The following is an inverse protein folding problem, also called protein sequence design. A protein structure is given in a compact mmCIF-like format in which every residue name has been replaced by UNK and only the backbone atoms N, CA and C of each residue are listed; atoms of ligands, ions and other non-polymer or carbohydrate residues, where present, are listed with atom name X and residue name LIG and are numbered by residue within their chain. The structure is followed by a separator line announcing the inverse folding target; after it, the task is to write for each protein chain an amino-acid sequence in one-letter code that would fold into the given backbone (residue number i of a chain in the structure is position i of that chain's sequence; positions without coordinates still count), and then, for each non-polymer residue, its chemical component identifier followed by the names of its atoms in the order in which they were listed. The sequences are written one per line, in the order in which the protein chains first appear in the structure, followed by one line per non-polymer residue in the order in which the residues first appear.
data_IF_832817475687
#
_entry.id   IF_832817475687
#
_cell.length_a   1.000
_cell.length_b   1.000
_cell.length_c   1.000
_cell.angle_alpha   90.00
_cell.angle_beta   90.00
_cell.angle_gamma   90.00
#
_symmetry.space_group_name_H-M   'P 1'
#
loop_
_entity.id
_entity.type
_entity.pdbx_description
1 polymer ?
#
# COMPACT_ATOMS: atom_id res chain seq x y z
N UNK A 1 11.02 -6.71 6.28
CA UNK A 1 9.39 -7.45 6.64
C UNK A 1 8.71 -5.82 7.18
N UNK A 2 7.26 -5.33 6.99
CA UNK A 2 6.51 -4.69 7.33
C UNK A 2 6.60 -4.70 8.64
N UNK A 3 6.61 -3.30 9.52
CA UNK A 3 6.00 -3.53 11.13
C UNK A 3 5.35 -2.45 11.48
N UNK A 4 4.14 -2.00 11.76
CA UNK A 4 3.11 -1.11 12.53
C UNK A 4 4.10 -0.30 13.23
N UNK A 5 4.30 -0.53 13.82
CA UNK A 5 5.69 -0.08 15.06
C UNK A 5 6.90 1.14 14.74
N UNK A 6 7.09 0.22 13.93
CA UNK A 6 8.15 1.05 13.23
C UNK A 6 7.49 1.94 12.36
N UNK A 7 6.81 1.71 11.30
CA UNK A 7 5.99 2.85 10.52
C UNK A 7 5.57 3.58 10.94
N UNK A 8 4.80 3.66 12.25
CA UNK A 8 4.31 4.67 13.05
C UNK A 8 5.58 5.41 13.51
N UNK A 9 7.01 4.96 13.78
CA UNK A 9 7.77 5.51 14.74
C UNK A 9 8.61 6.68 13.37
N UNK A 10 8.65 6.05 12.11
CA UNK A 10 9.21 6.84 11.22
C UNK A 10 8.56 8.01 10.97
N UNK A 11 6.58 7.61 11.29
CA UNK A 11 6.12 8.85 11.03
C UNK A 11 5.99 9.98 12.54
N UNK A 12 6.10 9.65 12.86
CA UNK A 12 6.28 10.23 14.14
C UNK A 12 7.90 11.00 13.89
N UNK A 13 8.80 10.96 13.50
CA UNK A 13 9.85 11.32 13.32
C UNK A 13 9.96 12.03 11.99
N UNK A 14 8.92 12.11 10.98
CA UNK A 14 8.46 12.53 9.90
C UNK A 14 7.65 13.82 10.62
N UNK A 15 7.06 14.03 11.49
CA UNK A 15 6.09 14.94 12.38
C UNK A 15 7.50 16.07 13.07
N UNK A 16 8.03 15.66 13.77
CA UNK A 16 8.87 15.75 14.46
C UNK A 16 9.71 16.80 13.93
N UNK A 17 10.62 15.90 12.87
CA UNK A 17 11.52 16.91 11.89
C UNK A 17 10.86 17.82 11.07
N UNK A 18 9.40 18.08 11.22
CA UNK A 18 9.13 18.66 10.51
C UNK A 18 8.84 20.03 11.20
N UNK A 19 8.39 19.97 12.37
CA UNK A 19 8.53 20.82 13.28
C UNK A 19 10.07 21.91 13.52
N UNK A 20 10.90 20.74 13.84
CA UNK A 20 12.62 21.47 13.45
C UNK A 20 12.99 21.63 12.67
N UNK A 21 12.37 21.17 10.80
CA UNK A 21 12.45 22.13 9.87
C UNK A 21 12.05 23.77 10.15
N UNK A 22 10.54 23.48 10.50
CA UNK A 22 9.98 25.01 10.23
C UNK A 22 10.27 26.00 11.72
N UNK A 23 11.04 25.55 12.65
CA UNK A 23 11.28 26.37 13.62
C UNK A 23 12.94 26.73 13.19
N UNK A 24 13.69 26.78 12.18
CA UNK A 24 14.93 26.74 11.58
C UNK A 24 14.59 27.74 10.22
N UNK A 25 13.72 27.30 9.72
CA UNK A 25 12.88 28.46 8.62
C UNK A 25 12.69 29.63 9.42
N UNK A 26 12.24 29.57 10.38
CA UNK A 26 11.39 30.83 11.24
C UNK A 26 12.89 31.80 11.76
N UNK A 27 13.97 30.76 11.59
CA UNK A 27 15.02 31.98 12.41
C UNK A 27 15.95 32.46 11.01
N UNK A 28 15.40 31.91 9.83
CA UNK A 28 16.14 33.08 8.79
C UNK A 28 16.07 34.62 8.52
N UNK A 29 14.38 34.49 8.33
CA UNK A 29 14.68 36.36 8.66
C UNK A 29 15.50 36.92 9.61
N UNK A 30 15.32 36.74 10.59
CA UNK A 30 15.71 37.53 12.19
C UNK A 30 17.22 37.32 11.83
N UNK A 31 17.84 35.98 11.47
CA UNK A 31 19.70 36.16 11.01
C UNK A 31 19.42 37.22 10.31
N UNK A 32 18.76 37.16 8.94
CA UNK A 32 19.04 38.04 7.68
C UNK A 32 18.75 39.70 8.39
N UNK A 33 17.80 39.97 8.89
CA UNK A 33 17.85 41.03 9.77
C UNK A 33 19.12 41.85 10.47
N UNK A 34 19.37 41.01 11.60
CA UNK A 34 20.38 41.13 12.41
C UNK A 34 21.66 41.61 11.44
N UNK A 35 22.01 40.62 10.39
CA UNK A 35 22.81 41.24 9.71
C UNK A 35 22.56 42.25 9.02
N UNK A 36 21.66 42.73 8.41
CA UNK A 36 20.95 43.91 7.77
C UNK A 36 21.44 45.08 8.23
N UNK A 37 21.14 44.98 9.48
CA UNK A 37 21.36 45.96 10.58
C UNK A 37 23.11 46.42 10.83
N UNK A 38 23.77 45.68 10.24
CA UNK A 38 25.10 46.24 10.48
C UNK A 38 25.66 47.36 10.32
N UNK A 39 26.48 47.76 10.67
CA UNK A 39 26.17 49.24 11.00
C UNK A 39 28.00 49.42 9.56
N UNK A 40 28.47 48.52 9.09
CA UNK A 40 29.23 47.88 8.08
C UNK A 40 28.86 47.55 6.64
N UNK A 41 27.60 46.72 6.91
CA UNK A 41 26.75 46.16 5.58
C UNK A 41 26.23 47.79 4.98
N UNK A 42 26.32 48.06 3.67
CA UNK A 42 25.70 49.07 2.71
C UNK A 42 24.53 48.85 2.72
N UNK A 43 23.48 49.70 2.36
CA UNK A 43 21.77 49.74 1.94
C UNK A 43 21.75 48.32 0.88
N UNK A 44 22.05 48.72 -0.24
CA UNK A 44 21.72 48.13 -1.06
C UNK A 44 22.21 46.53 -0.92
N UNK A 45 23.37 46.04 -0.01
CA UNK A 45 23.26 44.69 0.19
C UNK A 45 22.74 44.04 1.91
N UNK A 46 22.64 45.09 2.09
CA UNK A 46 20.77 44.89 3.18
C UNK A 46 19.89 44.45 2.46
N UNK A 47 19.41 45.25 1.20
CA UNK A 47 18.32 45.18 0.20
C UNK A 47 18.22 43.05 -0.02
N UNK A 48 19.77 42.92 -0.59
CA UNK A 48 19.43 41.88 -1.35
C UNK A 48 19.87 40.56 -0.36
N UNK A 49 20.61 40.94 0.74
CA UNK A 49 20.55 39.97 2.01
C UNK A 49 18.89 39.97 2.68
N UNK A 50 17.96 40.68 2.81
CA UNK A 50 16.30 40.51 3.02
C UNK A 50 15.35 39.75 1.26
N UNK A 51 16.15 39.91 1.07
CA UNK A 51 15.27 39.74 -1.08
C UNK A 51 15.58 37.66 -0.68
N UNK A 52 17.25 37.06 -0.63
CA UNK A 52 17.47 36.28 -0.59
C UNK A 52 16.98 35.17 0.56
N UNK A 53 17.02 35.91 1.82
CA UNK A 53 16.14 35.23 3.03
C UNK A 53 14.92 34.95 3.27
N UNK A 54 13.53 35.95 2.12
CA UNK A 54 12.47 35.86 1.68
C UNK A 54 12.38 34.44 0.62
N UNK A 55 13.02 34.77 -0.23
CA UNK A 55 12.82 33.78 -1.04
C UNK A 55 13.59 32.21 -0.48
N UNK A 56 14.51 32.53 0.61
CA UNK A 56 14.61 31.30 1.14
C UNK A 56 13.37 30.90 2.08
N UNK A 57 12.77 31.32 2.50
CA UNK A 57 11.96 31.18 3.51
C UNK A 57 10.23 30.41 2.60
N UNK A 58 10.05 31.11 1.62
CA UNK A 58 9.04 31.09 0.59
C UNK A 58 9.30 29.90 0.27
N UNK A 59 10.01 29.13 -0.62
CA UNK A 59 10.71 27.88 -0.85
C UNK A 59 10.32 26.56 -0.18
N UNK A 60 11.12 27.23 1.04
CA UNK A 60 11.04 26.13 1.99
C UNK A 60 9.99 26.25 2.48
N UNK A 61 9.03 26.96 2.85
CA UNK A 61 7.79 26.90 2.99
C UNK A 61 6.53 25.82 2.56
N UNK A 62 7.14 26.45 0.56
CA UNK A 62 6.35 25.17 -0.28
C UNK A 62 6.93 23.68 0.13
N UNK A 63 7.89 23.58 -0.13
CA UNK A 63 8.85 22.24 0.37
C UNK A 63 7.86 21.82 1.99
N UNK A 64 7.98 22.54 2.92
CA UNK A 64 7.44 21.89 3.74
C UNK A 64 5.80 21.50 3.92
N UNK A 65 4.73 22.38 3.18
CA UNK A 65 3.62 22.56 2.83
C UNK A 65 3.67 21.06 1.74
N UNK A 66 4.39 20.79 0.85
CA UNK A 66 4.14 19.70 0.45
C UNK A 66 4.57 18.30 1.08
N UNK A 67 5.28 18.32 1.31
CA UNK A 67 5.40 16.96 2.72
C UNK A 67 4.55 17.19 3.96
N UNK A 68 3.93 18.10 4.27
CA UNK A 68 2.19 17.51 5.03
C UNK A 68 1.57 16.93 3.90
N UNK A 69 1.60 17.09 2.83
CA UNK A 69 0.46 16.99 1.67
C UNK A 69 0.68 14.95 1.50
N UNK A 70 1.77 15.32 1.54
CA UNK A 70 2.22 13.70 1.34
C UNK A 70 1.83 12.62 2.42
N UNK A 71 1.77 13.23 3.45
CA UNK A 71 1.12 12.83 4.84
C UNK A 71 0.30 12.46 4.97
N UNK A 72 -0.38 13.42 4.13
CA UNK A 72 -2.36 12.97 4.43
C UNK A 72 -2.54 11.67 4.05
N UNK A 73 -1.99 10.48 3.26
CA UNK A 73 -1.92 9.36 2.94
C UNK A 73 -1.40 8.04 3.92
N UNK A 74 -0.57 8.71 5.12
CA UNK A 74 0.11 8.29 5.75
C UNK A 74 -0.27 6.55 6.47
N UNK A 75 -1.52 6.67 6.70
CA UNK A 75 -2.29 5.78 7.40
C UNK A 75 -2.56 4.35 6.32
N UNK A 76 -2.54 4.47 4.78
CA UNK A 76 -2.74 3.79 3.93
C UNK A 76 -1.73 2.47 3.84
N UNK A 77 -0.16 2.80 4.22
CA UNK A 77 0.48 1.34 4.52
C UNK A 77 -0.14 0.62 5.71
N UNK A 78 -0.79 1.03 6.50
CA UNK A 78 -1.18 0.21 8.03
C UNK A 78 -2.32 -0.45 7.75
N UNK A 79 -3.30 0.07 6.93
CA UNK A 79 -4.44 -0.60 6.50
C UNK A 79 -4.60 -1.43 5.25
N UNK A 80 -3.76 -1.50 4.57
CA UNK A 80 -3.47 -2.38 3.38
C UNK A 80 -2.14 -3.41 4.01
N UNK A 81 -1.45 -3.39 5.05
CA UNK A 81 -1.06 -4.33 6.11
C UNK A 81 -1.81 -5.24 7.04
N UNK A 82 -2.68 -4.54 7.19
CA UNK A 82 -3.64 -5.02 8.03
C UNK A 82 -4.88 -5.97 7.61
N UNK A 83 -5.35 -5.43 6.32
CA UNK A 83 -6.15 -5.87 5.30
C UNK A 83 -5.52 -7.30 4.58
N UNK A 84 -4.05 -7.43 4.62
CA UNK A 84 -3.65 -8.53 4.09
C UNK A 84 -3.47 -9.94 4.80
N UNK A 85 -3.72 -9.23 6.55
CA UNK A 85 -3.91 -10.19 7.10
C UNK A 85 -5.54 -11.26 7.04
N UNK A 86 -6.09 -10.15 7.14
CA UNK A 86 -7.77 -10.16 7.03
C UNK A 86 -7.89 -11.93 5.72
N UNK A 87 -7.20 -11.14 4.53
CA UNK A 87 -7.22 -11.66 3.20
C UNK A 87 -6.70 -13.08 3.46
N UNK A 88 -5.35 -13.31 4.34
CA UNK A 88 -4.51 -14.30 4.66
C UNK A 88 -5.84 -15.12 5.51
N UNK A 89 -6.72 -15.03 6.31
CA UNK A 89 -7.47 -15.37 6.85
C UNK A 89 -8.76 -16.32 6.15
N UNK A 90 -9.25 -15.32 5.47
CA UNK A 90 -10.16 -15.77 3.88
C UNK A 90 -9.78 -17.03 3.51
N UNK A 91 -8.07 -16.61 2.73
CA UNK A 91 -7.66 -17.77 2.16
C UNK A 91 -7.67 -19.24 2.61
N UNK A 92 -6.97 -19.21 4.28
CA UNK A 92 -7.35 -20.28 5.16
C UNK A 92 -8.69 -20.71 4.91
N UNK A 93 -9.92 -20.28 5.04
CA UNK A 93 -10.91 -20.52 5.25
C UNK A 93 -12.04 -21.22 4.01
N UNK A 94 -11.20 -20.67 2.78
CA UNK A 94 -11.10 -21.62 1.52
C UNK A 94 -10.58 -22.27 1.32
N UNK A 95 -9.45 -22.15 1.52
CA UNK A 95 -8.39 -23.67 1.41
C UNK A 95 -9.13 -24.79 2.27
N UNK A 96 -9.38 -24.41 3.56
CA UNK A 96 -10.19 -25.84 4.26
C UNK A 96 -11.11 -26.20 3.57
N UNK A 97 -12.34 -25.61 2.86
CA UNK A 97 -13.27 -26.00 2.20
C UNK A 97 -12.76 -26.93 1.33
N UNK A 98 -11.98 -26.54 0.56
CA UNK A 98 -11.21 -26.75 -0.67
C UNK A 98 -10.91 -28.33 -0.17
N UNK A 99 -10.11 -28.31 0.68
CA UNK A 99 -9.47 -29.63 1.37
C UNK A 99 -10.46 -30.49 1.35
N UNK A 100 -11.59 -30.36 2.28
CA UNK A 100 -12.62 -30.98 3.01
C UNK A 100 -13.43 -31.97 1.74
N UNK A 101 -13.14 -31.00 1.13
CA UNK A 101 -14.08 -31.47 -0.38
C UNK A 101 -13.69 -32.57 -0.95
N UNK A 102 -12.62 -32.87 -0.79
CA UNK A 102 -12.05 -33.99 -1.87
C UNK A 102 -12.35 -35.43 -1.22
N UNK A 103 -12.21 -36.05 -2.26
CA UNK A 103 -12.54 -37.24 -2.17
C UNK A 103 -12.18 -38.45 -1.03
N UNK A 104 -10.30 -38.10 -0.67
CA UNK A 104 -9.87 -38.54 0.60
C UNK A 104 -10.14 -37.98 1.72
N UNK A 105 -10.79 -36.80 1.67
CA UNK A 105 -12.00 -36.46 2.95
C UNK A 105 -12.98 -36.49 3.48
N UNK A 106 -13.46 -36.97 2.21
CA UNK A 106 -14.99 -37.23 2.42
C UNK A 106 -15.31 -38.60 2.84
N UNK A 107 -14.48 -39.88 2.51
CA UNK A 107 -14.79 -41.00 3.81
C UNK A 107 -15.63 -41.89 2.76
N UNK A 108 -15.94 -41.35 1.23
CA UNK A 108 -16.82 -41.97 0.93
C UNK A 108 -16.57 -43.43 -0.27
N UNK A 109 -16.92 -44.59 0.88
CA UNK A 109 -16.36 -46.09 0.30
C UNK A 109 -17.66 -46.46 -0.25
N UNK A 110 -17.01 -47.64 -1.15
CA UNK A 110 -18.62 -48.05 -1.64
C UNK A 110 -18.96 -49.47 -0.88
N UNK A 111 -18.63 -49.03 0.22
CA UNK A 111 -18.79 -50.45 1.56
C UNK A 111 -20.72 -49.74 2.64
N UNK A 112 -20.62 -48.01 2.42
CA UNK A 112 -21.53 -47.80 2.74
C UNK A 112 -22.46 -46.89 2.03
N UNK A 113 -21.85 -46.47 0.72
CA UNK A 113 -22.83 -45.89 -0.14
C UNK A 113 -21.83 -46.25 -1.57
N UNK A 114 -23.17 -46.36 -2.97
CA UNK A 114 -22.55 -46.70 -4.12
C UNK A 114 -24.06 -46.63 -5.22
N UNK A 115 -23.97 -46.86 -6.28
CA UNK A 115 -24.21 -46.03 -7.80
C UNK A 115 -24.48 -44.96 -7.83
N UNK A 116 -25.58 -44.42 -8.76
CA UNK A 116 -24.76 -43.24 -9.57
C UNK A 116 -25.41 -41.74 -8.85
N UNK A 117 -26.23 -41.82 -7.72
CA UNK A 117 -26.51 -40.50 -6.90
C UNK A 117 -25.25 -40.33 -6.04
N UNK A 118 -24.04 -41.14 -5.55
CA UNK A 118 -22.43 -41.22 -5.31
C UNK A 118 -22.03 -40.66 -5.95
N UNK A 119 -21.83 -41.28 -7.34
CA UNK A 119 -21.13 -40.42 -8.13
C UNK A 119 -21.33 -39.32 -8.91
N UNK A 120 -22.56 -38.82 -8.52
CA UNK A 120 -23.21 -37.18 -9.33
C UNK A 120 -22.84 -36.55 -7.72
N UNK A 121 -23.13 -37.06 -6.42
CA UNK A 121 -22.36 -36.36 -5.22
C UNK A 121 -21.27 -35.82 -5.55
N UNK A 122 -20.11 -36.80 -5.69
CA UNK A 122 -18.10 -36.54 -5.63
C UNK A 122 -17.74 -35.87 -6.91
N UNK A 123 -18.93 -35.95 -7.63
CA UNK A 123 -18.49 -35.33 -9.43
C UNK A 123 -18.45 -33.33 -8.97
N UNK A 124 -20.01 -33.25 -7.59
CA UNK A 124 -20.45 -31.91 -7.58
C UNK A 124 -19.52 -31.52 -6.43
N UNK A 125 -18.97 -32.49 -5.46
CA UNK A 125 -17.93 -31.96 -4.14
C UNK A 125 -16.61 -31.78 -4.75
N UNK A 126 -16.51 -32.54 -6.20
CA UNK A 126 -15.02 -32.17 -6.92
C UNK A 126 -15.42 -30.71 -7.36
N UNK A 127 -15.77 -30.12 -7.84
CA UNK A 127 -16.48 -28.93 -8.63
C UNK A 127 -16.65 -27.67 -7.86
N UNK A 128 -16.84 -28.22 -6.13
CA UNK A 128 -17.13 -27.45 -4.95
C UNK A 128 -15.33 -26.80 -4.73
N UNK A 129 -14.55 -28.14 -4.50
CA UNK A 129 -13.46 -27.96 -3.78
C UNK A 129 -12.75 -27.10 -4.97
N UNK A 130 -12.82 -27.40 -6.29
CA UNK A 130 -12.23 -26.18 -6.96
C UNK A 130 -12.64 -25.31 -7.16
N UNK A 131 -13.84 -25.04 -7.08
CA UNK A 131 -14.43 -23.45 -6.70
C UNK A 131 -13.48 -22.67 -5.66
N UNK A 132 -13.61 -23.36 -4.36
CA UNK A 132 -13.29 -22.43 -3.05
C UNK A 132 -11.96 -22.97 -3.12
N UNK A 133 -11.06 -23.57 -4.25
CA UNK A 133 -9.52 -23.34 -4.22
C UNK A 133 -8.94 -22.29 -5.36
N UNK A 134 -9.98 -21.78 -6.05
CA UNK A 134 -9.90 -20.64 -6.78
C UNK A 134 -10.01 -19.39 -5.92
N UNK A 135 -10.76 -19.59 -4.94
CA UNK A 135 -11.71 -18.34 -4.08
C UNK A 135 -10.27 -18.36 -2.75
N UNK A 136 -9.24 -19.23 -2.55
CA UNK A 136 -8.36 -19.36 -2.00
C UNK A 136 -6.72 -18.62 -2.84
N UNK A 137 -7.11 -18.91 -3.81
CA UNK A 137 -6.17 -18.24 -4.65
C UNK A 137 -6.33 -16.94 -5.13
N UNK A 138 -7.16 -16.43 -4.84
CA UNK A 138 -8.07 -14.56 -5.36
C UNK A 138 -7.42 -14.22 -3.73
N UNK A 139 -8.05 -15.03 -2.68
CA UNK A 139 -7.83 -14.05 -1.62
C UNK A 139 -6.07 -14.18 -0.98
N UNK A 140 -5.43 -15.10 -1.37
CA UNK A 140 -3.84 -15.50 -1.43
C UNK A 140 -2.95 -14.51 -2.55
N UNK A 141 -3.95 -13.53 -3.31
CA UNK A 141 -3.10 -13.14 -4.41
C UNK A 141 -3.59 -11.63 -3.89
N UNK A 142 -4.87 -11.46 -3.40
CA UNK A 142 -5.52 -10.03 -2.74
C UNK A 142 -4.38 -9.63 -1.40
N UNK A 143 -3.87 -10.87 -0.68
CA UNK A 143 -3.14 -10.40 0.66
C UNK A 143 -1.72 -10.29 0.01
N UNK A 144 -1.15 -10.68 -0.61
CA UNK A 144 -0.14 -10.93 -1.41
C UNK A 144 -0.01 -9.61 -1.54
N UNK A 145 -0.64 -8.81 -2.45
CA UNK A 145 -0.39 -7.65 -3.38
C UNK A 145 -1.00 -6.51 -2.33
N UNK A 146 -1.36 -6.74 -1.13
CA UNK A 146 -1.65 -5.75 0.15
C UNK A 146 -1.02 -5.12 0.96
N UNK A 147 0.22 -6.34 1.05
CA UNK A 147 1.22 -6.84 1.64
C UNK A 147 2.45 -5.97 0.98
N UNK A 148 2.54 -5.98 -0.02
CA UNK A 148 3.80 -5.45 -0.94
C UNK A 148 3.10 -3.83 -1.11
N UNK A 149 2.39 -3.47 -0.87
CA UNK A 149 1.59 -2.23 -1.18
C UNK A 149 2.24 -1.63 0.22
N UNK A 150 2.16 -2.14 1.20
CA UNK A 150 2.07 -1.63 2.28
C UNK A 150 4.04 -1.55 2.64
N UNK A 151 5.02 -2.28 2.42
CA UNK A 151 6.12 -2.20 2.08
C UNK A 151 6.40 -1.16 1.53
N UNK A 152 6.07 -1.17 -0.04
CA UNK A 152 6.46 0.19 -0.67
C UNK A 152 5.88 1.13 -0.34
N UNK A 153 5.14 1.15 0.34
CA UNK A 153 4.51 2.84 1.43
C UNK A 153 5.38 2.81 2.56
N UNK A 154 5.96 1.83 2.89
CA UNK A 154 6.86 2.40 3.84
C UNK A 154 8.18 2.82 3.49
N UNK A 155 8.69 2.16 2.18
CA UNK A 155 9.89 2.80 2.06
C UNK A 155 9.86 4.18 1.63
N UNK A 156 8.76 4.48 1.30
CA UNK A 156 8.29 5.95 0.31
C UNK A 156 8.87 6.78 1.38
N UNK A 157 8.10 6.18 2.72
CA UNK A 157 7.63 7.26 3.89
C UNK A 157 9.34 7.33 4.44
N UNK A 158 10.09 6.21 4.90
CA UNK A 158 11.60 6.41 4.74
C UNK A 158 12.56 7.21 4.26
N UNK A 159 12.15 7.17 2.75
CA UNK A 159 12.70 8.25 1.89
C UNK A 159 12.51 9.84 2.18
N UNK A 160 11.22 9.86 2.48
CA UNK A 160 10.59 11.17 2.94
C UNK A 160 11.27 11.61 4.31
N UNK A 161 11.58 10.55 5.28
CA UNK A 161 12.10 11.06 6.37
C UNK A 161 13.48 11.65 6.29
N UNK A 162 14.10 10.59 5.54
CA UNK A 162 15.75 11.03 4.69
C UNK A 162 16.04 12.06 4.24
N UNK A 163 14.72 12.50 3.23
CA UNK A 163 14.74 14.06 2.71
C UNK A 163 14.89 15.05 3.39
N UNK A 164 13.36 14.95 4.22
CA UNK A 164 13.47 15.78 5.40
C UNK A 164 15.13 16.38 6.17
N UNK A 165 15.38 15.30 7.11
CA UNK A 165 16.12 15.11 7.36
C UNK A 165 17.79 15.53 6.96
N UNK A 166 18.18 15.92 5.54
CA UNK A 166 18.86 16.79 4.60
C UNK A 166 18.28 18.29 4.41
N UNK A 167 16.82 18.83 4.35
CA UNK A 167 16.27 19.25 4.12
C UNK A 167 16.63 20.47 5.72
N UNK A 168 16.85 19.27 7.41
CA UNK A 168 16.50 20.66 8.49
C UNK A 168 18.05 20.85 8.05
N UNK A 169 19.05 20.18 7.86
CA UNK A 169 20.73 20.14 7.90
C UNK A 169 20.78 21.60 7.11
N UNK A 170 20.79 21.96 5.85
CA UNK A 170 20.59 22.92 4.63
C UNK A 170 19.90 23.96 5.41
N UNK A 171 18.70 23.80 6.20
CA UNK A 171 18.00 25.24 6.66
C UNK A 171 19.14 25.44 8.04
N UNK A 172 19.36 25.14 8.81
CA UNK A 172 20.36 25.02 9.79
C UNK A 172 21.88 25.70 9.35
N UNK A 173 22.47 25.45 7.99
CA UNK A 173 23.44 26.26 7.53
C UNK A 173 22.97 27.66 6.46
N UNK A 174 21.89 27.49 6.50
CA UNK A 174 21.27 29.00 6.06
C UNK A 174 21.25 29.98 7.48
N UNK A 175 20.84 29.42 8.07
CA UNK A 175 20.59 30.47 9.66
C UNK A 175 22.28 30.83 9.76
N UNK A 176 23.12 30.05 10.30
CA UNK A 176 24.58 29.70 10.26
C UNK A 176 25.54 30.90 9.41
N UNK A 177 24.93 30.94 7.70
CA UNK A 177 25.42 31.93 6.95
C UNK A 177 24.87 33.23 7.36
N UNK A 178 23.78 33.64 7.69
CA UNK A 178 23.07 34.89 7.44
C UNK A 178 23.72 35.63 8.73
N UNK A 179 23.96 34.58 9.50
CA UNK A 179 24.41 35.31 11.21
C UNK A 179 26.26 35.55 10.69
N UNK A 180 26.42 35.16 9.65
CA UNK A 180 27.83 34.79 9.69
C UNK A 180 28.96 36.18 8.66
N UNK A 181 27.98 37.06 8.46
CA UNK A 181 28.48 37.92 7.56
C UNK A 181 29.23 38.36 6.67
N UNK A 182 29.94 37.27 6.21
CA UNK A 182 30.96 37.28 5.05
C UNK A 182 30.33 35.90 4.15
N UNK A 183 29.24 35.02 4.27
CA UNK A 183 29.16 34.22 3.93
C UNK A 183 27.50 34.06 3.78
N UNK A 184 27.13 35.06 3.54
CA UNK A 184 25.38 35.29 3.37
C UNK A 184 25.00 34.93 2.41
N UNK A 185 25.28 35.72 0.87
CA UNK A 185 25.64 35.05 -0.15
C UNK A 185 25.60 33.33 -0.45
N UNK A 186 26.78 32.75 -0.02
CA UNK A 186 26.85 31.39 -0.20
C UNK A 186 25.90 30.47 0.87
N UNK A 187 25.46 30.97 1.53
CA UNK A 187 24.55 29.84 2.06
C UNK A 187 23.00 29.90 2.43
N UNK A 188 23.08 31.49 1.81
CA UNK A 188 21.61 31.38 0.63
C UNK A 188 21.64 30.55 -0.73
N UNK A 189 22.89 31.05 -1.31
CA UNK A 189 23.04 29.58 -2.61
C UNK A 189 22.84 28.25 -2.15
N UNK A 190 23.44 28.13 -1.21
CA UNK A 190 23.52 26.62 -0.48
C UNK A 190 22.40 26.00 -0.07
N UNK A 191 21.38 27.11 0.14
CA UNK A 191 19.96 26.43 0.40
C UNK A 191 19.22 26.71 -0.83
N UNK A 192 19.25 27.13 -1.83
CA UNK A 192 18.75 27.49 -3.13
C UNK A 192 19.35 26.00 -3.60
N UNK A 193 20.41 25.68 -3.90
CA UNK A 193 21.05 24.83 -5.13
C UNK A 193 20.42 23.06 -3.86
N UNK A 194 20.98 23.55 -2.75
CA UNK A 194 20.01 22.48 -1.42
C UNK A 194 18.73 22.21 -1.81
N UNK A 195 18.07 23.43 -2.41
CA UNK A 195 16.55 23.69 -2.63
C UNK A 195 16.52 22.85 -3.76
N UNK A 196 16.73 23.20 -4.79
CA UNK A 196 16.34 22.44 -6.21
C UNK A 196 17.21 21.03 -5.96
N UNK A 197 18.24 20.59 -5.62
CA UNK A 197 18.83 19.48 -5.35
C UNK A 197 17.76 18.62 -4.65
N UNK A 198 16.93 18.76 -3.74
CA UNK A 198 16.22 18.39 -2.41
C UNK A 198 14.65 18.18 -2.94
N UNK A 199 14.40 19.42 -3.98
CA UNK A 199 12.99 19.35 -4.83
C UNK A 199 13.52 17.94 -5.81
N UNK A 200 14.64 17.63 -6.64
CA UNK A 200 15.27 17.03 -7.42
C UNK A 200 14.77 15.10 -6.61
N UNK A 201 15.44 15.43 -5.30
CA UNK A 201 14.80 14.13 -4.51
C UNK A 201 12.96 13.83 -4.29
N UNK A 202 12.82 15.31 -4.10
CA UNK A 202 11.25 15.11 -3.57
C UNK A 202 10.64 14.80 -4.92
N UNK A 203 10.85 15.34 -5.90
CA UNK A 203 10.39 14.70 -7.69
C UNK A 203 10.53 13.62 -7.19
N UNK A 204 11.81 12.81 -7.58
CA UNK A 204 12.33 11.29 -7.44
C UNK A 204 11.29 10.94 -6.55
N UNK A 205 11.44 11.07 -5.27
CA UNK A 205 10.37 10.09 -4.47
C UNK A 205 8.82 10.47 -4.84
N UNK A 206 8.86 11.35 -5.43
CA UNK A 206 6.93 11.38 -6.51
C UNK A 206 7.24 10.30 -7.23
N UNK A 207 8.34 10.29 -8.08
CA UNK A 207 8.43 9.11 -9.28
C UNK A 207 8.30 7.99 -8.49
N UNK A 208 8.73 7.71 -7.75
CA UNK A 208 8.76 6.29 -6.91
C UNK A 208 7.21 6.47 -6.06
N UNK A 209 6.97 7.37 -5.74
CA UNK A 209 5.10 7.07 -5.30
C UNK A 209 4.58 7.08 -6.70
N UNK A 210 4.91 7.84 -7.38
CA UNK A 210 4.11 7.19 -9.03
C UNK A 210 4.38 5.95 -9.70
N UNK A 211 5.93 5.17 -9.38
CA UNK A 211 5.84 3.90 -9.63
C UNK A 211 5.38 3.08 -8.89
N UNK A 212 4.83 3.20 -7.76
CA UNK A 212 4.29 2.66 -6.38
C UNK A 212 2.50 2.64 -6.95
N UNK A 213 2.02 4.03 -6.99
CA UNK A 213 0.86 3.85 -7.65
C UNK A 213 0.72 3.18 -8.89
N UNK A 214 1.59 2.90 -9.93
CA UNK A 214 1.58 2.05 -10.97
C UNK A 214 1.69 0.49 -10.67
N UNK A 215 1.86 -0.03 -9.50
CA UNK A 215 2.23 -1.02 -9.14
C UNK A 215 0.95 -1.10 -8.79
N UNK A 216 0.44 -0.01 -7.81
CA UNK A 216 -1.14 -0.84 -7.36
C UNK A 216 -2.16 -0.52 -8.59
N UNK A 217 -2.46 -0.23 -9.31
CA UNK A 217 -2.90 0.03 -10.64
C UNK A 217 -2.79 -1.27 -11.68
N UNK A 218 -2.22 -2.01 -11.78
CA UNK A 218 -1.59 -3.27 -11.84
C UNK A 218 -2.41 -4.34 -11.54
N UNK A 219 -1.67 -4.43 -9.88
CA UNK A 219 -2.55 -5.22 -8.45
C UNK A 219 -3.94 -4.77 -8.78
N UNK A 220 -4.75 -4.11 -8.87
CA UNK A 220 -6.41 -3.99 -9.25
C UNK A 220 -6.58 -4.30 -10.17
N UNK A 221 -5.84 -4.43 -11.26
CA UNK A 221 -6.39 -4.74 -12.61
C UNK A 221 -5.95 -6.60 -12.70
N UNK A 222 -5.17 -6.81 -12.10
CA UNK A 222 -4.90 -8.23 -12.17
C UNK A 222 -6.05 -8.73 -11.20
N UNK A 223 -6.46 -7.77 -9.92
CA UNK A 223 -7.62 -8.43 -8.91
C UNK A 223 -8.68 -8.32 -9.51
N UNK A 224 -9.12 -7.55 -10.37
CA UNK A 224 -10.26 -7.42 -11.46
C UNK A 224 -10.15 -8.47 -12.29
N UNK A 225 -9.35 -9.07 -12.94
CA UNK A 225 -9.22 -9.89 -14.29
C UNK A 225 -9.25 -11.32 -13.28
N UNK A 226 -9.09 -11.73 -12.37
CA UNK A 226 -8.94 -12.76 -11.55
C UNK A 226 -10.66 -12.87 -10.55
N UNK A 227 -11.09 -11.71 -10.04
CA UNK A 227 -12.27 -11.82 -9.97
C UNK A 227 -13.41 -11.98 -10.91
N UNK A 228 -13.10 -11.33 -12.42
CA UNK A 228 -13.91 -11.41 -13.72
C UNK A 228 -14.07 -13.03 -14.41
N UNK A 229 -12.86 -13.69 -13.95
CA UNK A 229 -12.56 -15.43 -14.54
C UNK A 229 -13.73 -16.57 -14.05
N UNK A 230 -14.68 -16.48 -14.85
CA UNK A 230 -15.38 -17.67 -14.56
C UNK A 230 -15.00 -18.91 -14.25
N UNK A 231 -13.87 -19.52 -14.39
CA UNK A 231 -13.12 -20.55 -14.12
C UNK A 231 -13.52 -21.12 -12.86
N UNK A 232 -13.95 -22.96 -12.85
CA UNK A 232 -14.61 -23.13 -11.73
C UNK A 232 -15.99 -22.94 -11.50
N UNK A 233 -16.51 -21.63 -11.95
CA UNK A 233 -18.05 -21.31 -11.49
C UNK A 233 -18.58 -21.20 -12.82
N UNK A 234 -19.32 -22.76 -13.15
CA UNK A 234 -20.35 -22.44 -14.53
C UNK A 234 -21.47 -21.82 -14.13
N UNK A 235 -21.43 -21.09 -15.15
CA UNK A 235 -22.71 -19.77 -15.79
C UNK A 235 -22.37 -18.58 -14.68
N UNK A 236 -21.21 -18.76 -14.01
CA UNK A 236 -20.57 -17.57 -13.37
C UNK A 236 -21.38 -17.98 -11.68
N UNK A 237 -22.05 -18.91 -11.11
CA UNK A 237 -22.42 -19.37 -10.12
C UNK A 237 -21.73 -20.57 -9.68
N UNK A 238 -22.04 -20.33 -8.37
CA UNK A 238 -21.12 -21.89 -7.60
C UNK A 238 -21.72 -23.13 -8.12
N UNK A 239 -21.35 -23.79 -8.04
CA UNK A 239 -21.39 -25.33 -8.59
C UNK A 239 -22.50 -26.00 -7.82
N UNK A 240 -23.80 -26.13 -8.67
CA UNK A 240 -24.51 -26.93 -7.96
C UNK A 240 -25.30 -28.52 -8.31
N UNK A 241 -25.63 -29.22 -7.01
CA UNK A 241 -26.01 -30.65 -7.74
C UNK A 241 -27.40 -30.33 -8.53
N UNK A 242 -27.21 -31.13 -9.39
CA UNK A 242 -28.63 -31.87 -10.10
C UNK A 242 -29.55 -32.34 -9.54
N UNK A 243 -29.10 -32.83 -7.88
CA UNK A 243 -30.29 -33.33 -7.42
C UNK A 243 -31.69 -33.69 -7.93
N UNK A 244 -32.12 -32.37 -8.06
CA UNK A 244 -33.25 -32.45 -8.19
C UNK A 244 -33.68 -33.32 -9.36
N UNK A 245 -33.05 -34.19 -10.21
CA UNK A 245 -33.20 -35.49 -10.83
C UNK A 245 -33.47 -36.92 -10.33
N UNK A 246 -32.62 -36.55 -9.18
CA UNK A 246 -32.92 -37.83 -8.44
C UNK A 246 -34.12 -37.74 -7.28
N UNK A 247 -34.95 -36.82 -7.74
CA UNK A 247 -36.26 -36.58 -6.76
C UNK A 247 -37.35 -37.32 -6.71
N UNK A 248 -37.26 -38.18 -7.89
CA UNK A 248 -38.11 -39.15 -7.73
C UNK A 248 -37.72 -40.19 -6.81
N UNK A 249 -38.68 -40.71 -6.09
CA UNK A 249 -38.49 -41.68 -5.25
C UNK A 249 -39.22 -42.88 -5.37
N UNK A 250 -39.68 -43.24 -6.39
CA UNK A 250 -40.42 -44.49 -6.51
C UNK A 250 -39.66 -45.58 -6.96
N UNK A 251 -39.16 -46.50 -6.01
CA UNK A 251 -38.55 -47.90 -6.38
C UNK A 251 -39.06 -48.92 -7.05
N UNK A 252 -40.23 -48.89 -7.90
CA UNK A 252 -41.21 -49.82 -7.93
C UNK A 252 -41.58 -49.85 -9.87
N UNK A 253 -41.57 -48.52 -10.30
CA UNK A 253 -42.39 -48.39 -11.23
C UNK A 253 -41.21 -48.53 -12.78
N UNK A 254 -39.88 -48.43 -12.41
CA UNK A 254 -38.89 -48.96 -13.48
C UNK A 254 -38.81 -47.65 -14.49
N UNK A 255 -39.50 -46.32 -13.77
CA UNK A 255 -39.09 -45.30 -14.96
C UNK A 255 -37.72 -44.12 -14.20
N UNK A 256 -37.42 -44.39 -12.86
CA UNK A 256 -36.10 -43.62 -12.66
C UNK A 256 -34.76 -44.90 -12.92
N UNK A 257 -33.66 -44.10 -13.58
CA UNK A 257 -32.46 -44.31 -14.08
C UNK A 257 -31.55 -44.98 -12.81
N UNK A 258 -32.00 -44.77 -11.59
CA UNK A 258 -31.20 -45.12 -10.02
C UNK A 258 -32.19 -46.17 -9.61
N UNK A 259 -32.95 -46.90 -10.80
CA UNK A 259 -33.44 -48.48 -9.80
C UNK A 259 -32.57 -49.35 -9.81
N UNK A 260 -33.22 -50.26 -8.79
CA UNK A 260 -32.35 -51.41 -8.70
C UNK A 260 -32.55 -52.33 -9.96
N UNK A 261 -30.95 -52.84 -10.16
CA UNK A 261 -31.57 -53.59 -11.25
C UNK A 261 -32.27 -54.84 -11.18
N UNK A 262 -33.05 -55.41 -11.75
CA UNK A 262 -34.13 -56.36 -11.99
C UNK A 262 -33.22 -57.76 -11.99
N UNK A 263 -33.20 -58.56 -10.84
CA UNK A 263 -33.08 -59.77 -11.52
C UNK A 263 -33.51 -60.74 -12.30
#
# INVERSE_FOLDING_TARGET
MFSVAQFEAVIAEINQGKQTYDAKIAQVIPAADHLASQWWVADVIAEAIHYLAKETVDLATEIGNFILDLLKGCGAPIFMFRDSWTWTDIKSGFSAVSTQLTTQNLVVDDSKWAGDAKDAYLTVAEAQSAAAGRLSSIAGNTSNSLLECAIAGSAFYLTVAAVLAKLIVAAAASVAAFSSAIFSEIGAMIFLEEGGVNITALATAAGLLSGFLGDQARVMISLHSDSSDPANFPGGMWPRTNASAFSDATVKDGDADWSLKKD
#
